data_IF_707595780997
#
_entry.id   IF_707595780997
#
_cell.length_a   1.000
_cell.length_b   1.000
_cell.length_c   1.000
_cell.angle_alpha   90.00
_cell.angle_beta   90.00
_cell.angle_gamma   90.00
#
_symmetry.space_group_name_H-M   'P 1'
#
loop_
_entity.id
_entity.type
_entity.pdbx_description
1 polymer ?
#
# COMPACT_ATOMS: atom_id res chain seq x y z
N UNK A 1 16.88 -36.14 14.78
CA UNK A 1 15.82 -35.03 14.52
C UNK A 1 15.33 -34.42 13.84
N UNK A 2 13.95 -34.71 13.48
CA UNK A 2 13.54 -33.80 12.04
C UNK A 2 13.11 -32.24 12.58
N UNK A 3 13.89 -31.43 12.07
CA UNK A 3 13.24 -30.01 12.33
C UNK A 3 11.73 -29.83 12.20
N UNK A 4 11.21 -29.28 13.14
CA UNK A 4 9.78 -29.13 12.69
C UNK A 4 9.54 -28.34 11.41
N UNK A 5 8.61 -28.94 10.38
CA UNK A 5 8.24 -27.85 9.41
C UNK A 5 7.74 -26.61 9.93
N UNK A 6 8.50 -25.89 8.79
CA UNK A 6 8.56 -24.69 8.93
C UNK A 6 6.93 -23.85 8.99
N UNK A 7 6.12 -23.53 9.67
CA UNK A 7 4.66 -23.42 9.30
C UNK A 7 4.79 -22.72 7.85
N UNK A 8 3.58 -22.93 7.00
CA UNK A 8 4.42 -22.25 5.54
C UNK A 8 3.88 -20.85 5.68
N UNK A 9 4.41 -19.80 5.16
CA UNK A 9 3.99 -18.84 5.08
C UNK A 9 2.64 -18.15 4.29
N UNK A 10 1.43 -18.48 4.73
CA UNK A 10 0.40 -18.01 4.07
C UNK A 10 0.54 -16.73 3.37
N UNK A 11 -0.53 -16.74 2.46
CA UNK A 11 -1.17 -15.37 1.87
C UNK A 11 -2.22 -14.97 2.27
N UNK A 12 -1.77 -13.55 3.38
CA UNK A 12 -3.19 -12.63 4.24
C UNK A 12 -4.01 -12.42 3.12
N UNK A 13 -4.90 -12.01 3.24
CA UNK A 13 -5.64 -11.29 2.46
C UNK A 13 -7.21 -10.52 2.87
N UNK A 14 -7.30 -8.90 2.76
CA UNK A 14 -8.18 -8.10 3.20
C UNK A 14 -9.56 -8.09 2.78
N UNK A 15 -10.38 -8.87 3.25
CA UNK A 15 -11.64 -8.54 2.64
C UNK A 15 -12.64 -7.78 3.45
N UNK A 16 -11.85 -6.68 3.26
CA UNK A 16 -13.37 -5.16 3.68
C UNK A 16 -14.32 -5.13 3.37
N UNK A 17 -14.86 -5.44 2.52
CA UNK A 17 -16.39 -5.70 2.60
C UNK A 17 -17.20 -6.79 3.16
N UNK A 18 -16.13 -7.57 3.93
CA UNK A 18 -17.20 -8.78 4.88
C UNK A 18 -16.25 -8.92 6.52
N UNK A 19 -15.31 -8.18 7.15
CA UNK A 19 -14.67 -7.77 7.69
C UNK A 19 -14.22 -8.82 8.50
N UNK A 20 -13.03 -9.44 7.66
CA UNK A 20 -12.55 -10.86 7.49
C UNK A 20 -10.84 -10.96 7.05
N UNK A 21 -10.54 -11.36 7.07
CA UNK A 21 -8.83 -11.54 6.03
C UNK A 21 -8.95 -13.45 5.79
N UNK A 22 -9.18 -13.93 4.15
CA UNK A 22 -8.68 -15.01 3.81
C UNK A 22 -7.17 -15.58 3.53
N UNK A 23 -6.86 -16.62 4.55
CA UNK A 23 -6.15 -17.20 4.14
C UNK A 23 -5.52 -18.19 3.11
N UNK A 24 -4.50 -18.37 2.35
CA UNK A 24 -4.23 -18.87 1.22
C UNK A 24 -2.96 -19.54 1.69
N UNK A 25 -2.72 -20.91 1.19
CA UNK A 25 -1.65 -21.62 1.28
C UNK A 25 -0.62 -21.37 -0.25
N UNK A 26 0.21 -20.57 -0.55
CA UNK A 26 1.06 -19.79 -1.19
C UNK A 26 1.30 -21.02 -2.72
N UNK A 27 1.59 -22.09 -2.10
CA UNK A 27 2.19 -23.43 -2.52
C UNK A 27 0.82 -24.24 -3.36
N UNK A 28 -0.21 -24.34 -2.65
CA UNK A 28 -1.42 -24.78 -3.25
C UNK A 28 -2.42 -24.26 -3.99
N UNK A 29 -2.02 -22.92 -3.90
CA UNK A 29 -2.72 -21.73 -4.64
C UNK A 29 -4.30 -21.92 -4.11
N UNK A 30 -4.87 -22.71 -2.64
CA UNK A 30 -5.77 -22.58 -2.11
C UNK A 30 -6.30 -22.39 -0.92
N UNK A 31 -7.00 -21.24 -1.03
CA UNK A 31 -8.19 -20.86 0.42
C UNK A 31 -7.97 -22.22 1.52
N UNK A 32 -7.14 -21.92 2.80
CA UNK A 32 -7.00 -22.80 3.38
C UNK A 32 -7.68 -22.28 5.16
N UNK A 33 -8.63 -20.86 4.82
CA UNK A 33 -9.45 -20.76 6.14
C UNK A 33 -9.48 -19.28 5.95
N UNK A 34 -10.12 -18.56 6.62
CA UNK A 34 -10.63 -17.25 7.35
C UNK A 34 -10.33 -16.91 8.63
N UNK A 35 -10.25 -15.75 9.12
CA UNK A 35 -10.10 -15.36 10.85
C UNK A 35 -11.15 -13.51 10.39
N UNK A 36 -11.80 -13.28 11.73
CA UNK A 36 -12.73 -12.31 11.68
C UNK A 36 -11.64 -11.02 11.77
N UNK A 37 -12.07 -10.14 11.09
CA UNK A 37 -11.42 -8.63 11.77
C UNK A 37 -12.57 -8.02 11.86
N UNK A 38 -11.86 -6.45 12.16
CA UNK A 38 -12.85 -5.63 12.86
C UNK A 38 -13.62 -4.32 11.45
N UNK A 39 -14.93 -4.23 11.42
CA UNK A 39 -15.41 -3.48 10.42
C UNK A 39 -13.77 -2.61 9.38
N UNK A 40 -14.05 -3.16 8.02
CA UNK A 40 -12.94 -2.47 6.84
C UNK A 40 -11.84 -2.55 7.04
N UNK A 41 -11.57 -4.40 6.95
CA UNK A 41 -10.02 -4.24 7.13
C UNK A 41 -9.46 -3.25 5.54
N UNK A 42 -8.41 -2.42 5.74
CA UNK A 42 -8.09 -1.81 4.25
C UNK A 42 -7.34 -1.84 3.99
N UNK A 43 -6.12 -1.17 5.07
CA UNK A 43 -4.36 -1.66 4.35
C UNK A 43 -3.80 -2.25 5.89
N UNK A 44 -2.43 -2.84 5.31
CA UNK A 44 -1.91 -3.47 6.09
C UNK A 44 0.03 -3.28 6.39
N UNK A 45 0.62 -3.40 7.10
CA UNK A 45 2.32 -3.27 7.39
C UNK A 45 2.68 -4.05 7.81
N UNK A 46 3.70 -4.64 7.79
CA UNK A 46 4.87 -5.18 8.80
C UNK A 46 5.31 -4.56 9.38
N UNK A 47 5.17 -4.44 11.15
CA UNK A 47 6.04 -4.30 12.27
C UNK A 47 7.43 -3.84 11.73
N UNK A 48 8.59 -2.71 11.97
CA UNK A 48 9.71 -2.92 11.78
C UNK A 48 10.72 -4.03 12.25
N UNK A 49 10.36 -4.42 13.71
CA UNK A 49 10.89 -5.49 14.18
C UNK A 49 10.44 -7.04 13.00
N UNK A 50 9.48 -6.81 12.31
CA UNK A 50 9.18 -8.05 11.69
C UNK A 50 8.15 -8.90 12.24
N UNK A 51 7.83 -8.70 13.56
CA UNK A 51 7.07 -9.53 14.91
C UNK A 51 5.25 -9.72 14.04
N UNK A 52 5.03 -8.59 14.06
CA UNK A 52 3.54 -8.69 13.81
C UNK A 52 3.42 -7.75 12.21
N UNK A 53 2.28 -7.96 11.73
CA UNK A 53 1.05 -7.44 10.61
C UNK A 53 0.56 -6.98 11.16
N UNK A 54 0.59 -5.52 11.11
CA UNK A 54 -0.68 -4.59 11.29
C UNK A 54 -1.68 -4.90 10.32
N UNK A 55 -3.31 -4.74 11.00
CA UNK A 55 -4.06 -4.59 9.91
C UNK A 55 -4.80 -2.89 10.52
N UNK A 56 -5.54 -2.08 9.46
CA UNK A 56 -6.29 -1.06 10.03
C UNK A 56 -7.57 -1.34 9.89
N UNK A 57 -8.47 -1.53 10.55
CA UNK A 57 -9.97 -1.79 10.06
C UNK A 57 -10.49 -0.38 10.61
N UNK A 58 -10.49 0.40 9.36
CA UNK A 58 -11.26 1.83 9.32
C UNK A 58 -12.35 2.28 10.12
N UNK A 59 -13.26 1.49 9.70
CA UNK A 59 -14.70 1.67 10.76
C UNK A 59 -14.58 1.04 11.72
N UNK A 60 -13.97 -0.11 12.51
CA UNK A 60 -13.90 -0.58 14.07
C UNK A 60 -12.99 0.43 14.85
N UNK A 61 -12.20 1.67 14.32
CA UNK A 61 -11.27 2.25 14.53
C UNK A 61 -10.47 1.84 15.86
N UNK A 62 -9.87 0.49 15.15
CA UNK A 62 -8.98 -0.22 15.67
C UNK A 62 -7.53 -0.60 14.48
N UNK A 63 -6.22 -1.16 15.39
CA UNK A 63 -5.50 -1.75 14.78
C UNK A 63 -5.01 -3.51 15.42
N UNK A 64 -5.29 -4.19 13.99
CA UNK A 64 -5.34 -5.72 14.45
C UNK A 64 -3.65 -5.78 14.53
N UNK A 65 -2.82 -6.47 15.28
CA UNK A 65 -1.61 -7.07 14.94
C UNK A 65 -1.87 -8.41 15.08
N UNK A 66 -1.16 -9.11 13.52
CA UNK A 66 -1.14 -10.22 13.71
C UNK A 66 0.36 -11.13 13.35
N UNK A 67 0.10 -12.19 13.48
CA UNK A 67 1.25 -13.18 13.43
C UNK A 67 1.45 -13.07 11.35
N UNK A 68 2.52 -12.49 10.99
CA UNK A 68 2.86 -12.16 9.82
C UNK A 68 2.85 -13.30 8.90
N UNK A 69 3.18 -14.90 9.17
CA UNK A 69 3.39 -16.09 8.62
C UNK A 69 1.82 -16.77 8.84
N UNK A 70 1.35 -16.76 9.94
CA UNK A 70 0.03 -17.47 9.69
C UNK A 70 -1.20 -16.55 9.69
N UNK A 71 -1.62 -15.46 9.99
CA UNK A 71 -2.73 -14.71 10.14
C UNK A 71 -3.15 -15.17 11.62
N UNK A 72 -2.59 -15.16 12.23
CA UNK A 72 -3.19 -15.55 13.64
C UNK A 72 -3.71 -13.68 14.48
N UNK A 73 -4.56 -13.86 15.36
CA UNK A 73 -4.61 -12.44 15.76
C UNK A 73 -3.59 -12.69 17.21
N UNK A 74 -2.37 -11.76 17.38
CA UNK A 74 -1.58 -11.30 18.53
C UNK A 74 -2.08 -10.52 19.37
N UNK A 75 -3.02 -9.65 19.38
CA UNK A 75 -2.79 -8.35 19.81
C UNK A 75 -3.82 -7.41 18.98
N UNK A 76 -4.92 -6.31 19.87
CA UNK A 76 -5.65 -5.43 19.08
C UNK A 76 -5.07 -4.03 19.73
N UNK A 77 -5.10 -2.84 19.52
CA UNK A 77 -5.21 -1.61 19.91
C UNK A 77 -6.27 -0.81 19.29
N UNK A 78 -7.07 -0.70 20.38
CA UNK A 78 -8.61 0.46 20.19
C UNK A 78 -8.03 1.70 20.25
N UNK A 79 -8.95 2.72 19.86
CA UNK A 79 -8.96 4.08 19.69
C UNK A 79 -8.02 4.69 18.66
N UNK A 80 -7.94 4.14 17.78
CA UNK A 80 -6.83 4.54 16.75
C UNK A 80 -7.99 5.10 15.74
N UNK A 81 -8.76 5.93 15.59
CA UNK A 81 -9.79 6.18 14.77
C UNK A 81 -9.32 6.64 13.44
N UNK A 82 -10.29 5.69 12.65
CA UNK A 82 -10.31 6.01 11.15
C UNK A 82 -8.92 5.32 10.51
N UNK A 83 -8.70 4.44 10.78
CA UNK A 83 -7.32 4.10 10.37
C UNK A 83 -7.20 4.05 8.78
N UNK A 84 -7.29 4.55 7.45
CA UNK A 84 -7.49 4.46 6.27
C UNK A 84 -6.36 3.58 6.08
N UNK A 85 -5.25 4.32 5.63
CA UNK A 85 -3.67 4.13 5.24
C UNK A 85 -2.71 4.35 7.13
N UNK A 86 -2.15 3.33 6.88
CA UNK A 86 -0.78 3.33 8.34
C UNK A 86 0.88 3.47 7.33
N UNK A 87 1.21 3.87 7.79
CA UNK A 87 2.86 3.55 7.92
C UNK A 87 3.54 3.89 8.60
N UNK A 88 5.07 3.13 8.27
CA UNK A 88 6.42 3.76 9.65
C UNK A 88 7.39 4.84 8.83
N UNK A 89 7.77 5.82 9.27
CA UNK A 89 8.93 6.13 8.71
C UNK A 89 9.96 5.67 8.85
N UNK A 90 10.99 5.53 7.97
CA UNK A 90 12.49 4.62 7.80
C UNK A 90 12.77 4.17 8.97
N UNK A 91 13.33 6.05 9.83
CA UNK A 91 14.06 5.74 10.99
C UNK A 91 13.31 4.85 12.54
N UNK A 92 12.17 4.44 11.97
CA UNK A 92 11.08 3.82 12.74
C UNK A 92 10.37 4.61 14.09
N UNK A 93 10.92 5.98 13.91
CA UNK A 93 10.06 6.67 15.35
C UNK A 93 8.77 7.14 15.16
N UNK A 94 8.11 7.01 13.94
CA UNK A 94 6.75 7.67 14.39
C UNK A 94 6.24 6.49 12.93
N UNK A 95 4.56 6.39 13.72
CA UNK A 95 3.49 5.35 12.93
C UNK A 95 2.70 6.53 12.67
N UNK A 96 2.33 6.43 11.54
CA UNK A 96 1.39 7.55 11.18
C UNK A 96 -0.07 6.96 10.31
N UNK A 97 -0.90 7.57 10.46
CA UNK A 97 -2.34 6.95 9.97
C UNK A 97 -2.72 8.34 9.21
N UNK A 98 -3.65 8.20 8.20
CA UNK A 98 -4.49 9.09 7.19
C UNK A 98 -6.20 8.67 7.78
N UNK A 99 -6.75 9.38 8.16
CA UNK A 99 -8.24 9.70 8.62
C UNK A 99 -9.03 9.90 7.12
N UNK A 100 -8.96 8.89 6.19
CA UNK A 100 -10.09 9.24 5.46
C UNK A 100 -11.47 10.35 5.41
N UNK A 101 -12.10 9.87 6.44
CA UNK A 101 -13.66 10.39 6.80
C UNK A 101 -13.35 11.72 7.80
N UNK A 102 -11.88 11.79 8.45
CA UNK A 102 -12.05 12.59 9.43
C UNK A 102 -10.86 13.58 9.24
N UNK A 103 -10.77 14.09 7.90
CA UNK A 103 -10.04 14.81 7.38
C UNK A 103 -8.91 15.50 7.88
N UNK A 104 -7.65 14.51 8.94
CA UNK A 104 -6.80 14.72 9.46
C UNK A 104 -5.39 13.37 9.13
N UNK A 105 -4.35 13.61 9.75
CA UNK A 105 -3.12 12.81 9.81
C UNK A 105 -3.09 12.74 11.76
N UNK A 106 -2.98 11.27 11.95
CA UNK A 106 -2.61 11.23 13.27
C UNK A 106 -0.92 10.58 13.13
N UNK A 107 -0.34 11.26 13.46
CA UNK A 107 0.65 11.46 13.87
C UNK A 107 1.58 10.81 15.58
N UNK A 108 2.21 9.52 15.61
CA UNK A 108 2.30 8.53 16.92
C UNK A 108 3.85 8.74 16.96
N UNK A 109 4.26 8.85 17.83
CA UNK A 109 5.66 8.39 18.24
C UNK A 109 6.02 6.80 18.38
N UNK A 110 6.83 5.89 18.13
CA UNK A 110 6.98 4.50 18.15
C UNK A 110 7.78 4.56 18.74
N UNK A 111 8.01 3.54 19.97
CA UNK A 111 9.73 2.84 20.37
C UNK A 111 9.54 1.93 20.20
N UNK A 112 8.97 0.75 19.46
CA UNK A 112 9.29 -0.11 19.05
C UNK A 112 8.05 -1.81 19.37
N UNK A 113 7.23 -0.65 20.16
CA UNK A 113 6.36 -1.60 20.86
C UNK A 113 4.85 -0.86 20.94
N UNK A 114 5.08 0.27 21.34
CA UNK A 114 4.01 1.03 21.42
C UNK A 114 3.63 2.44 20.58
N UNK A 115 2.73 2.52 20.26
CA UNK A 115 2.31 4.03 19.80
C UNK A 115 1.11 5.24 20.68
N UNK A 116 2.43 6.36 20.64
CA UNK A 116 1.51 7.17 21.83
C UNK A 116 1.58 8.81 20.80
N UNK A 117 0.04 8.86 20.48
CA UNK A 117 -0.43 10.23 19.97
C UNK A 117 0.65 11.43 20.33
N UNK A 118 1.39 11.88 19.04
CA UNK A 118 2.18 13.16 19.51
C UNK A 118 1.22 14.42 18.89
N UNK A 119 0.14 14.00 17.66
CA UNK A 119 -0.43 14.81 17.27
C UNK A 119 -1.12 14.61 16.18
N UNK A 120 -2.75 15.27 16.21
CA UNK A 120 -3.65 15.11 15.15
C UNK A 120 -3.17 16.30 13.75
N UNK A 121 -2.99 16.04 13.23
CA UNK A 121 -2.88 17.07 12.04
C UNK A 121 -4.24 17.10 11.07
N UNK A 122 -4.94 18.59 11.22
CA UNK A 122 -5.73 18.60 10.23
C UNK A 122 -5.67 19.03 9.08
N UNK A 123 -6.34 18.03 8.02
CA UNK A 123 -6.01 18.04 6.63
C UNK A 123 -7.26 17.68 5.82
N UNK A 124 -7.99 19.08 4.93
CA UNK A 124 -8.83 19.07 4.07
C UNK A 124 -8.41 18.64 2.96
N UNK A 125 -9.10 17.75 2.08
CA UNK A 125 -9.91 17.02 2.25
C UNK A 125 -9.90 14.90 2.15
N UNK A 126 -10.06 14.49 2.79
CA UNK A 126 -10.27 13.01 2.34
C UNK A 126 -9.03 12.47 2.02
N UNK A 127 -7.46 12.84 3.35
CA UNK A 127 -6.39 12.27 3.46
C UNK A 127 -6.43 10.51 3.00
N UNK A 128 -5.53 10.21 2.03
CA UNK A 128 -5.83 8.48 1.68
C UNK A 128 -4.60 8.11 1.55
N UNK A 129 -3.04 8.33 0.61
CA UNK A 129 -2.08 7.23 0.80
C UNK A 129 -1.57 8.25 1.29
N UNK A 130 -0.37 7.69 1.60
CA UNK A 130 1.30 8.31 2.12
C UNK A 130 2.15 7.47 1.90
N UNK A 131 3.14 8.54 1.78
CA UNK A 131 4.69 8.05 1.68
C UNK A 131 5.48 8.72 2.34
N UNK A 132 7.09 8.36 2.83
CA UNK A 132 7.54 9.04 3.82
C UNK A 132 9.07 9.51 2.47
N UNK A 133 9.85 11.01 3.02
CA UNK A 133 11.36 11.06 2.72
C UNK A 133 11.99 9.86 3.09
N UNK A 134 13.28 9.44 2.88
CA UNK A 134 14.11 8.59 2.90
C UNK A 134 14.98 9.08 4.86
N UNK A 135 14.85 10.25 4.86
CA UNK A 135 15.75 10.55 5.96
C UNK A 135 14.71 11.05 7.15
N UNK A 136 13.52 10.00 7.17
CA UNK A 136 12.46 10.34 7.94
C UNK A 136 12.06 12.16 8.78
N UNK A 137 11.82 12.46 7.29
CA UNK A 137 11.43 13.70 8.23
C UNK A 137 10.44 14.10 7.82
N UNK A 138 9.88 13.78 6.39
CA UNK A 138 8.92 14.59 6.17
C UNK A 138 7.77 12.89 5.69
N UNK A 139 6.73 12.91 5.69
CA UNK A 139 5.50 12.19 5.43
C UNK A 139 4.87 13.01 4.44
N UNK A 140 4.64 12.41 2.98
CA UNK A 140 3.30 12.99 1.62
C UNK A 140 2.35 12.27 1.93
N UNK A 141 1.31 13.36 1.94
CA UNK A 141 -0.15 12.77 2.06
C UNK A 141 -0.64 12.99 0.60
N UNK A 142 -1.88 12.27 0.19
CA UNK A 142 -2.28 12.31 -1.04
C UNK A 142 -3.88 12.61 -0.29
N UNK A 143 -4.60 14.22 -1.01
CA UNK A 143 -6.01 14.55 -0.41
C UNK A 143 -6.86 14.65 -1.56
N UNK A 144 -7.59 13.59 -1.58
CA UNK A 144 -8.07 12.91 -2.68
C UNK A 144 -9.40 13.90 -3.49
N UNK A 145 -10.24 14.64 -2.47
CA UNK A 145 -11.10 15.68 -2.63
C UNK A 145 -10.90 17.16 -3.33
N UNK A 146 -9.84 17.32 -2.76
CA UNK A 146 -8.90 18.45 -3.54
C UNK A 146 -8.23 18.54 -4.56
N UNK A 147 -7.89 17.36 -4.68
CA UNK A 147 -6.46 17.11 -5.52
C UNK A 147 -5.24 18.07 -5.22
N UNK A 148 -5.37 17.19 -4.20
CA UNK A 148 -3.22 18.29 -3.21
C UNK A 148 -2.69 17.01 -3.04
N UNK A 149 -1.55 17.15 -2.93
CA UNK A 149 -0.22 16.51 -2.09
C UNK A 149 0.06 17.48 -1.29
N UNK A 150 0.00 17.32 0.19
CA UNK A 150 0.39 17.52 1.51
C UNK A 150 1.84 16.86 1.37
N UNK A 151 2.74 17.77 2.21
CA UNK A 151 4.14 17.38 2.79
C UNK A 151 3.72 18.08 4.66
N UNK A 152 4.27 17.14 5.56
CA UNK A 152 3.95 17.31 6.92
C UNK A 152 5.89 17.14 7.58
N UNK A 153 5.75 17.69 8.11
CA UNK A 153 7.41 17.90 8.93
C UNK A 153 6.68 16.96 10.02
N UNK A 154 7.40 15.38 9.90
CA UNK A 154 7.29 14.80 11.41
C UNK A 154 7.98 15.01 12.83
N UNK A 155 8.64 16.17 12.72
CA UNK A 155 9.34 16.40 14.04
C UNK A 155 9.00 17.16 15.06
N UNK A 156 7.80 18.47 14.25
CA UNK A 156 6.69 19.36 14.67
C UNK A 156 5.27 19.08 14.28
N UNK A 157 5.22 17.96 13.23
CA UNK A 157 4.12 17.92 13.00
C UNK A 157 2.95 18.67 12.89
N UNK A 158 3.36 19.52 11.94
CA UNK A 158 3.44 20.63 11.12
C UNK A 158 3.02 20.85 9.29
N UNK A 159 2.27 21.18 8.86
CA UNK A 159 1.80 21.14 7.34
C UNK A 159 2.98 21.82 6.89
N UNK A 160 3.86 21.65 6.12
CA UNK A 160 5.34 22.27 4.93
C UNK A 160 4.80 23.15 4.33
N UNK A 161 3.85 22.61 3.16
CA UNK A 161 3.37 22.72 2.35
C UNK A 161 2.13 21.90 1.70
N UNK A 162 1.00 22.45 0.56
CA UNK A 162 0.47 21.69 0.01
C UNK A 162 0.50 22.06 -1.74
N UNK A 163 0.30 20.99 -2.80
CA UNK A 163 0.59 21.50 -3.69
C UNK A 163 -0.79 20.60 -4.81
N UNK A 164 -1.77 21.27 -5.36
CA UNK A 164 -2.30 21.13 -6.37
C UNK A 164 -1.92 19.94 -7.43
N UNK A 165 -2.23 18.95 -7.67
CA UNK A 165 -1.52 17.97 -8.39
C UNK A 165 -2.86 17.25 -9.52
N UNK A 166 -3.66 17.74 -9.47
CA UNK A 166 -4.90 17.33 -10.43
C UNK A 166 -5.97 16.70 -9.58
N UNK A 167 -6.74 15.91 -10.20
CA UNK A 167 -8.29 15.38 -9.50
C UNK A 167 -7.93 13.85 -8.94
N UNK A 168 -8.49 13.64 -7.96
CA UNK A 168 -8.37 12.37 -7.10
C UNK A 168 -7.01 11.86 -7.21
N UNK A 169 -6.10 11.88 -6.32
CA UNK A 169 -4.65 11.79 -6.18
C UNK A 169 -4.88 10.71 -5.31
N UNK A 170 -4.31 9.16 -5.54
CA UNK A 170 -4.28 8.16 -4.73
C UNK A 170 -3.01 8.09 -4.43
N UNK A 171 -3.09 6.68 -4.99
CA UNK A 171 -1.21 5.55 -4.13
C UNK A 171 -0.08 6.68 -4.53
N UNK A 172 0.81 6.49 -3.73
CA UNK A 172 1.41 7.24 -3.58
C UNK A 172 3.26 6.61 -3.76
N UNK A 173 4.13 6.85 -4.53
CA UNK A 173 5.36 5.98 -4.55
C UNK A 173 6.39 7.00 -4.56
N UNK A 174 7.69 7.00 -3.60
CA UNK A 174 9.10 7.94 -3.77
C UNK A 174 9.89 7.34 -4.35
N UNK A 175 10.73 7.63 -5.76
CA UNK A 175 11.66 6.80 -6.47
C UNK A 175 12.84 6.95 -5.73
N UNK A 176 13.56 6.14 -5.82
CA UNK A 176 14.92 5.65 -5.11
C UNK A 176 15.62 7.05 -5.17
N UNK A 177 16.32 7.45 -4.06
CA UNK A 177 17.37 8.80 -3.82
C UNK A 177 16.38 9.56 -3.79
N UNK A 178 15.20 9.65 -3.36
CA UNK A 178 14.13 10.68 -2.82
C UNK A 178 13.33 11.48 -4.19
N UNK A 179 13.99 11.30 -5.15
CA UNK A 179 13.85 12.15 -6.61
C UNK A 179 13.12 12.94 -6.94
N UNK A 180 12.11 11.78 -7.25
CA UNK A 180 10.60 12.30 -7.02
C UNK A 180 9.10 11.27 -6.76
N UNK A 181 8.10 11.69 -6.30
CA UNK A 181 7.14 11.25 -5.98
C UNK A 181 6.21 10.75 -7.52
N UNK A 182 5.84 9.64 -7.32
CA UNK A 182 4.89 9.23 -8.89
C UNK A 182 3.85 9.32 -7.54
N UNK A 183 2.53 9.46 -8.16
CA UNK A 183 1.09 9.65 -7.69
C UNK A 183 -0.19 9.00 -8.64
N UNK A 184 -0.75 8.05 -8.52
CA UNK A 184 -1.64 7.34 -8.92
C UNK A 184 -2.75 8.35 -9.32
N UNK A 185 -3.03 9.04 -10.39
CA UNK A 185 -4.27 9.88 -10.12
C UNK A 185 -5.65 8.93 -11.31
N UNK A 186 -6.25 8.59 -9.70
CA UNK A 186 -7.46 7.80 -10.51
C UNK A 186 -8.73 8.40 -10.96
N UNK A 187 -8.66 10.03 -10.83
CA UNK A 187 -9.60 10.46 -11.86
C UNK A 187 -9.20 11.40 -13.03
N UNK A 188 -8.10 11.02 -13.89
CA UNK A 188 -7.15 12.02 -14.65
C UNK A 188 -6.46 10.64 -15.06
N UNK A 189 -6.66 9.74 -15.09
CA UNK A 189 -5.85 8.27 -15.77
C UNK A 189 -4.52 8.08 -15.97
N UNK A 190 -3.68 8.91 -15.39
CA UNK A 190 -2.07 8.94 -15.45
C UNK A 190 -1.60 8.92 -14.38
N UNK A 191 -0.35 8.81 -14.23
CA UNK A 191 1.25 9.28 -13.10
C UNK A 191 1.07 10.86 -13.38
N UNK A 192 1.06 11.22 -12.40
CA UNK A 192 2.05 12.88 -11.91
C UNK A 192 3.23 12.42 -10.88
N UNK A 193 4.01 12.82 -11.84
CA UNK A 193 5.83 13.17 -11.29
C UNK A 193 5.29 14.87 -10.47
N UNK A 194 6.43 14.50 -9.28
CA UNK A 194 5.95 15.62 -8.45
C UNK A 194 7.79 15.66 -8.11
N UNK A 195 8.36 16.75 -8.77
CA UNK A 195 9.75 17.46 -7.72
C UNK A 195 8.94 17.73 -6.20
N UNK A 196 9.15 17.35 -5.40
CA UNK A 196 8.74 17.51 -4.60
C UNK A 196 9.62 18.94 -3.45
N UNK A 197 10.92 18.89 -3.85
CA UNK A 197 11.88 20.15 -3.42
C UNK A 197 11.47 21.37 -3.83
N UNK A 198 11.30 20.95 -5.61
CA UNK A 198 10.67 22.33 -6.27
C UNK A 198 9.32 22.65 -6.23
N UNK A 199 8.51 21.85 -5.60
CA UNK A 199 6.77 22.09 -5.45
C UNK A 199 6.18 21.94 -6.43
N UNK A 200 6.58 21.06 -7.72
CA UNK A 200 6.01 21.06 -8.86
C UNK A 200 5.65 20.34 -9.46
N UNK A 201 4.24 19.58 -10.15
CA UNK A 201 4.43 18.73 -11.17
C UNK A 201 5.34 19.16 -12.41
N UNK A 202 6.06 18.24 -12.56
CA UNK A 202 7.38 18.18 -13.56
C UNK A 202 6.59 16.96 -15.15
N UNK A 203 5.99 15.69 -14.77
CA UNK A 203 5.21 15.29 -15.99
C UNK A 203 4.48 14.85 -15.72
N UNK A 204 3.20 13.88 -16.57
CA UNK A 204 2.41 13.10 -16.38
C UNK A 204 2.75 12.09 -17.67
N UNK A 205 2.46 10.78 -16.82
CA UNK A 205 2.54 9.82 -17.80
C UNK A 205 1.22 8.89 -18.12
N UNK A 206 1.10 9.10 -19.17
CA UNK A 206 0.09 8.54 -19.50
C UNK A 206 -0.30 6.70 -19.16
N UNK A 207 -1.40 6.45 -18.54
CA UNK A 207 -1.50 5.05 -18.11
C UNK A 207 -3.22 4.47 -18.08
N UNK A 208 -3.54 3.62 -17.54
CA UNK A 208 -4.58 3.36 -17.83
C UNK A 208 -5.98 3.86 -17.03
N UNK A 209 -6.98 3.50 -17.16
CA UNK A 209 -8.14 4.22 -16.38
C UNK A 209 -8.14 4.09 -14.80
N UNK A 210 -8.16 4.79 -14.16
CA UNK A 210 -8.53 4.52 -12.17
C UNK A 210 -6.97 4.68 -11.99
N UNK A 211 -5.59 5.16 -12.39
CA UNK A 211 -4.23 4.48 -11.82
C UNK A 211 -4.51 4.95 -10.31
N UNK A 212 -3.77 3.43 -9.61
CA UNK A 212 -4.15 3.71 -8.48
C UNK A 212 -3.01 3.42 -7.36
N UNK A 213 -2.64 2.12 -7.58
CA UNK A 213 -1.54 1.65 -6.26
C UNK A 213 -0.44 1.26 -7.06
N UNK A 214 1.00 1.19 -6.32
CA UNK A 214 2.26 1.33 -6.60
C UNK A 214 2.98 -0.11 -6.04
N UNK A 215 3.78 -0.55 -6.71
CA UNK A 215 4.18 -1.96 -6.23
C UNK A 215 5.75 -2.07 -6.76
N UNK A 216 6.95 -1.64 -6.29
CA UNK A 216 8.06 -2.19 -6.91
C UNK A 216 8.48 -3.28 -7.61
N UNK A 217 8.98 -3.42 -8.69
CA UNK A 217 9.30 -4.60 -9.22
C UNK A 217 10.89 -4.77 -8.28
N UNK A 218 11.38 -4.37 -7.81
CA UNK A 218 12.80 -4.36 -7.19
C UNK A 218 13.94 -4.98 -8.32
N UNK A 219 13.64 -4.88 -9.34
CA UNK A 219 14.76 -5.12 -10.62
C UNK A 219 15.49 -4.07 -11.08
N UNK A 220 15.65 -2.61 -10.18
CA UNK A 220 16.02 -2.09 -9.82
C UNK A 220 15.72 -0.42 -10.79
N UNK A 221 14.83 -0.53 -11.86
CA UNK A 221 14.31 0.03 -13.02
C UNK A 221 12.48 0.33 -13.06
N UNK A 222 11.53 -0.51 -12.67
CA UNK A 222 10.27 -0.74 -12.89
C UNK A 222 9.09 -0.87 -11.64
N UNK A 223 8.72 0.09 -11.60
CA UNK A 223 7.17 -0.40 -10.90
C UNK A 223 6.16 0.14 -11.50
N UNK A 224 5.21 -1.09 -10.72
CA UNK A 224 4.25 -1.70 -11.59
C UNK A 224 2.65 -0.35 -10.66
N UNK A 225 1.77 -0.36 -11.47
CA UNK A 225 0.93 0.66 -11.02
C UNK A 225 -0.86 -0.24 -11.63
N UNK A 226 -1.36 -0.31 -10.72
CA UNK A 226 -2.65 -0.60 -11.20
C UNK A 226 -3.76 0.29 -11.41
N UNK A 227 -4.08 -0.36 -13.09
CA UNK A 227 -5.61 0.47 -13.44
C UNK A 227 -6.70 0.48 -13.11
N UNK A 228 -7.65 0.47 -11.59
CA UNK A 228 -8.64 -0.50 -11.34
C UNK A 228 -9.83 -0.15 -12.47
N UNK A 229 -9.86 0.66 -12.74
CA UNK A 229 -11.54 1.20 -13.75
C UNK A 229 -11.01 0.44 -15.02
N UNK A 230 -9.39 0.71 -15.77
CA UNK A 230 -9.18 -0.44 -16.61
C UNK A 230 -9.29 -1.92 -16.66
N UNK A 231 -9.08 -2.27 -15.32
CA UNK A 231 -8.54 -3.29 -15.26
C UNK A 231 -7.26 -4.38 -16.16
N UNK A 232 -6.45 -3.12 -15.53
CA UNK A 232 -5.05 -3.44 -16.46
C UNK A 232 -3.80 -3.22 -15.62
N UNK A 233 -2.74 -3.21 -15.78
CA UNK A 233 -1.67 -2.79 -14.79
C UNK A 233 -0.73 -2.25 -15.86
N UNK A 234 -0.23 -1.38 -15.47
CA UNK A 234 0.78 -0.39 -16.64
C UNK A 234 2.33 -0.98 -15.52
N UNK A 235 3.39 -1.13 -16.46
CA UNK A 235 4.71 -1.23 -15.99
C UNK A 235 5.39 0.63 -16.10
N UNK A 236 6.06 1.12 -15.35
CA UNK A 236 6.64 2.35 -15.32
C UNK A 236 7.66 2.23 -15.07
N UNK A 237 9.18 2.71 -15.94
CA UNK A 237 10.72 2.77 -15.56
C UNK A 237 10.59 4.32 -15.03
N UNK A 238 10.91 3.98 -14.22
CA UNK A 238 11.09 5.57 -12.96
C UNK A 238 12.16 5.98 -12.54
N UNK A 239 13.06 5.22 -13.63
CA UNK A 239 14.82 6.45 -14.09
C UNK A 239 14.11 7.12 -15.24
N UNK A 240 13.59 7.04 -16.67
CA UNK A 240 13.27 7.50 -17.24
C UNK A 240 12.18 8.37 -17.83
N UNK A 241 11.34 7.96 -16.27
CA UNK A 241 9.75 8.37 -16.08
C UNK A 241 8.79 7.63 -17.47
N UNK A 242 8.96 6.30 -17.99
CA UNK A 242 7.96 6.79 -19.38
C UNK A 242 7.26 5.35 -18.92
N UNK A 243 6.37 5.41 -19.37
CA UNK A 243 5.35 3.61 -19.67
C UNK A 243 5.97 2.88 -20.37
N UNK A 244 6.42 1.83 -19.82
CA UNK A 244 7.32 0.41 -21.07
C UNK A 244 6.55 -0.52 -21.20
N UNK A 245 5.10 -1.27 -20.38
CA UNK A 245 4.21 -1.54 -20.89
C UNK A 245 2.58 -1.68 -19.89
N UNK A 246 1.72 -2.63 -20.75
CA UNK A 246 0.77 -2.69 -19.87
C UNK A 246 0.79 -4.24 -20.09
N UNK A 247 -0.05 -4.93 -18.61
CA UNK A 247 -0.58 -6.39 -18.14
C UNK A 247 -2.04 -6.02 -18.36
N UNK A 248 -2.72 -6.56 -19.56
CA UNK A 248 -3.51 -6.74 -19.92
C UNK A 248 -4.17 -8.29 -20.05
N UNK A 249 -5.84 -8.22 -20.28
CA UNK A 249 -6.79 -9.57 -19.93
C UNK A 249 -6.81 -9.70 -18.68
N UNK A 250 -6.47 -8.47 -17.64
CA UNK A 250 -7.17 -9.30 -15.95
C UNK A 250 -8.58 -9.03 -15.74
N UNK A 251 -8.36 -9.70 -14.32
CA UNK A 251 -10.00 -9.55 -13.87
C UNK A 251 -10.05 -8.07 -13.49
N UNK A 252 -11.73 -7.50 -13.40
CA UNK A 252 -12.05 -6.19 -12.78
C UNK A 252 -11.50 -5.61 -11.73
N UNK A 253 -10.66 -4.80 -11.63
CA UNK A 253 -10.55 -3.43 -10.10
C UNK A 253 -9.40 -4.55 -9.72
N UNK A 254 -8.01 -4.37 -10.61
CA UNK A 254 -7.10 -4.79 -9.85
C UNK A 254 -6.26 -3.41 -8.61
N UNK A 255 -6.09 -3.82 -7.48
CA UNK A 255 -5.86 -2.90 -6.45
C UNK A 255 -4.43 -3.02 -5.92
N UNK A 256 -4.47 -3.88 -4.39
CA UNK A 256 -2.99 -4.08 -4.05
C UNK A 256 -2.06 -4.68 -4.91
N UNK A 257 -1.05 -4.68 -5.08
CA UNK A 257 -0.24 -5.84 -4.93
C UNK A 257 1.03 -6.16 -4.09
N UNK A 258 1.67 -7.40 -4.25
CA UNK A 258 2.65 -7.93 -3.99
C UNK A 258 3.60 -8.92 -4.45
N UNK A 259 4.78 -8.67 -4.75
CA UNK A 259 5.73 -9.67 -5.31
C UNK A 259 6.40 -10.59 -4.99
N UNK A 260 6.37 -12.04 -5.37
CA UNK A 260 7.28 -12.75 -4.91
C UNK A 260 8.50 -12.50 -4.91
N UNK A 261 9.14 -13.75 -3.63
CA UNK A 261 10.46 -13.01 -3.66
C UNK A 261 11.88 -13.47 -4.57
N UNK A 262 11.49 -14.24 -5.34
CA UNK A 262 12.04 -14.47 -6.51
C UNK A 262 11.96 -13.76 -7.73
N UNK A 263 10.86 -12.40 -7.43
CA UNK A 263 10.61 -11.38 -8.75
C UNK A 263 9.52 -12.25 -9.69
N UNK A 264 9.50 -13.29 -9.81
CA UNK A 264 8.69 -13.73 -10.87
C UNK A 264 7.07 -13.42 -10.96
N UNK A 265 6.52 -13.81 -10.03
CA UNK A 265 5.00 -13.27 -9.83
C UNK A 265 4.51 -12.45 -9.04
N UNK A 266 3.53 -11.89 -9.76
CA UNK A 266 2.61 -10.41 -9.12
C UNK A 266 1.53 -11.10 -8.48
N UNK A 267 1.10 -11.12 -7.20
CA UNK A 267 0.13 -11.35 -6.61
C UNK A 267 -0.99 -10.08 -6.82
N UNK A 268 -2.35 -9.70 -6.92
CA UNK A 268 -3.15 -8.94 -7.40
C UNK A 268 -4.29 -8.97 -6.29
N UNK A 269 -5.20 -8.34 -5.59
CA UNK A 269 -6.23 -8.56 -5.32
C UNK A 269 -7.24 -7.89 -6.81
N UNK A 270 -8.32 -8.51 -6.86
CA UNK A 270 -9.38 -7.74 -7.72
C UNK A 270 -10.54 -7.89 -7.14
N UNK A 271 -10.39 -6.30 -6.35
CA UNK A 271 -11.54 -5.86 -5.40
C UNK A 271 -13.10 -5.75 -6.49
N UNK A 272 -13.16 -5.90 -7.69
CA UNK A 272 -14.31 -5.83 -8.00
C UNK A 272 -15.27 -7.16 -8.23
N UNK A 273 -14.14 -8.22 -8.63
CA UNK A 273 -14.25 -9.59 -8.42
C UNK A 273 -14.37 -11.00 -7.95
N UNK A 274 -13.86 -10.46 -6.32
CA UNK A 274 -13.88 -10.95 -5.37
C UNK A 274 -12.44 -11.93 -5.64
N UNK A 275 -11.51 -11.58 -6.21
CA UNK A 275 -9.93 -12.98 -6.83
C UNK A 275 -9.04 -12.10 -6.20
N UNK A 276 -8.47 -13.17 -5.48
CA UNK A 276 -6.42 -12.40 -6.31
C UNK A 276 -6.24 -13.25 -7.31
N UNK A 277 -5.48 -12.60 -8.07
CA UNK A 277 -4.37 -12.99 -9.76
C UNK A 277 -3.08 -13.69 -8.84
N UNK A 278 -2.73 -14.37 -9.71
CA UNK A 278 -1.43 -14.79 -9.51
C UNK A 278 -0.76 -14.61 -11.40
N UNK A 279 -0.07 -12.97 -11.87
CA UNK A 279 0.84 -12.97 -12.96
C UNK A 279 2.14 -13.13 -12.79
N UNK A 280 2.19 -13.95 -14.28
CA UNK A 280 4.09 -13.96 -14.22
C UNK A 280 4.23 -13.03 -15.02
N UNK A 281 5.50 -12.31 -14.41
CA UNK A 281 5.96 -11.43 -15.17
C UNK A 281 6.85 -11.49 -16.63
N UNK A 282 7.41 -12.63 -16.23
CA UNK A 282 8.02 -12.57 -17.84
C UNK A 282 7.09 -12.63 -18.92
N UNK A 283 5.56 -13.12 -19.02
CA UNK A 283 4.66 -13.61 -19.86
C UNK A 283 3.90 -12.19 -20.01
N UNK A 284 4.17 -11.61 -19.00
CA UNK A 284 2.81 -10.39 -18.50
C UNK A 284 1.44 -10.86 -18.37
N UNK A 285 0.81 -12.48 -18.12
CA UNK A 285 -0.18 -13.27 -18.54
C UNK A 285 -0.71 -13.51 -16.38
N UNK A 286 -1.91 -13.27 -16.40
CA UNK A 286 -2.73 -13.77 -15.40
C UNK A 286 -2.39 -15.43 -15.46
N UNK A 287 -1.87 -16.31 -14.93
CA UNK A 287 -1.45 -17.43 -14.90
C UNK A 287 -3.01 -18.23 -13.60
N UNK A 288 -2.89 -17.50 -12.56
CA UNK A 288 -4.29 -17.68 -11.56
C UNK A 288 -5.13 -17.30 -11.22
N UNK A 289 -6.50 -17.40 -10.95
CA UNK A 289 -7.14 -16.85 -10.40
C UNK A 289 -8.21 -17.28 -8.68
N UNK A 290 -7.71 -16.98 -7.50
CA UNK A 290 -8.26 -17.58 -5.98
C UNK A 290 -8.70 -16.84 -6.15
N UNK A 291 -10.58 -17.65 -5.78
CA UNK A 291 -11.90 -16.75 -5.42
C UNK A 291 -11.60 -16.73 -3.35
N UNK A 292 -11.86 -15.35 -3.05
CA UNK A 292 -11.66 -14.99 -1.85
C UNK A 292 -13.03 -14.18 -1.37
N UNK A 293 -13.04 -13.55 -0.24
CA UNK A 293 -14.26 -12.71 0.50
C UNK A 293 -14.66 -11.57 -0.77
N UNK A 294 -15.59 -10.66 -0.03
CA UNK A 294 -15.88 -9.58 -1.07
C UNK A 294 -14.86 -8.15 -0.11
N UNK A 295 -15.15 -7.43 -1.98
CA UNK A 295 -13.98 -6.24 -1.90
C UNK A 295 -12.38 -6.52 -1.40
N UNK A 296 -11.73 -7.45 -1.91
CA UNK A 296 -10.53 -7.65 -1.40
C UNK A 296 -9.43 -6.34 -1.60
N UNK A 297 -8.93 -6.28 -0.60
CA UNK A 297 -8.12 -5.06 -0.83
C UNK A 297 -6.18 -5.29 -0.39
N UNK A 298 -6.06 -4.90 0.72
CA UNK A 298 -4.52 -5.26 0.81
C UNK A 298 -3.92 -6.75 1.25
N UNK A 299 -3.09 -7.46 0.37
CA UNK A 299 -2.52 -8.54 0.93
C UNK A 299 -1.10 -8.76 1.27
N UNK A 300 -0.48 -9.94 1.49
CA UNK A 300 0.96 -9.99 2.39
C UNK A 300 1.16 -11.65 2.28
N UNK A 301 2.32 -11.25 2.12
CA UNK A 301 2.69 -13.02 2.39
C UNK A 301 4.76 -12.43 2.88
N UNK A 302 4.75 -13.31 3.85
CA UNK A 302 6.26 -13.14 4.71
C UNK A 302 7.43 -12.90 4.14
N UNK A 303 7.04 -14.14 2.68
CA UNK A 303 8.55 -14.58 2.02
C UNK A 303 8.02 -13.80 0.47
N UNK A 304 8.60 -12.51 0.43
CA UNK A 304 7.69 -11.36 -0.20
C UNK A 304 9.42 -10.80 -0.97
N UNK A 305 9.74 -10.38 -1.98
CA UNK A 305 10.85 -8.94 -2.68
C UNK A 305 10.48 -7.59 -2.20
N UNK A 306 11.39 -6.80 -1.71
CA UNK A 306 11.55 -5.56 -0.65
C UNK A 306 10.43 -4.71 -1.51
N UNK A 307 9.84 -3.68 -0.96
CA UNK A 307 8.52 -3.03 -1.10
C UNK A 307 9.40 -2.02 -1.46
N UNK A 308 10.41 -1.42 -0.95
CA UNK A 308 11.12 -0.22 -1.44
C UNK A 308 12.16 -0.54 -1.85
N UNK A 309 12.41 0.32 -3.31
CA UNK A 309 13.49 -0.01 -3.83
C UNK A 309 15.04 0.59 -3.13
N UNK A 310 15.99 0.11 -2.65
CA UNK A 310 17.01 0.61 -2.36
C UNK A 310 17.60 2.18 -2.64
N UNK A 311 17.88 2.72 -1.80
CA UNK A 311 18.46 4.27 -2.10
C UNK A 311 19.80 3.73 -2.72
N UNK A 312 20.15 4.23 -3.77
CA UNK A 312 21.40 4.48 -4.41
C UNK A 312 22.83 4.89 -3.08
N UNK A 313 23.35 4.23 -3.28
CA UNK A 313 24.65 4.75 -2.73
C UNK A 313 25.41 5.88 -3.05
#
# INVERSE_FOLDING_TARGET
MAMPARAADNVIVLDSGEAQLTLIDPATRKVIGTEPTGKEPHHLMITPDGHSLIVADSISNDLMFLDPHTGKVQRKVEDIEDPYQLGFSPDHKWFVTAGLRLDRVDVYRYDGQNMTLAKRVPLSKTPSHMTFSSDSKTVFVTLQDTGELAAIDLATQTVLWKLHVGNTPAGLWMTPGDRYLLIGMTGEDDVAVVDWHKQQVVKRIQTGRGAHNFRNLDDGQHVALTNRVESTISILDYNTLTKTADITGLMPGPDDMELSADRRYLWVTFRFSRHVGIIDLTTHKLIDAIAVGRSPHGLYFANRAPVYAPNPD
#
